data_IF_938195368187
#
_entry.id   IF_938195368187
#
_cell.length_a   1.000
_cell.length_b   1.000
_cell.length_c   1.000
_cell.angle_alpha   90.00
_cell.angle_beta   90.00
_cell.angle_gamma   90.00
#
_symmetry.space_group_name_H-M   'P 1'
#
loop_
_entity.id
_entity.type
_entity.pdbx_description
1 polymer ?
#
# COMPACT_ATOMS: atom_id res chain seq x y z
N UNK A 1 -16.55 39.04 -19.41
CA UNK A 1 -15.38 38.19 -17.87
C UNK A 1 -14.60 37.77 -18.44
N UNK A 2 -13.50 37.99 -18.18
CA UNK A 2 -12.09 36.66 -18.60
C UNK A 2 -12.03 35.73 -17.66
N UNK A 3 -12.57 34.63 -18.05
CA UNK A 3 -12.35 33.28 -17.78
C UNK A 3 -10.56 33.00 -16.99
N UNK A 4 -10.53 33.05 -15.43
CA UNK A 4 -9.43 33.05 -15.09
C UNK A 4 -8.94 31.36 -15.46
N UNK A 5 -7.92 30.69 -16.50
CA UNK A 5 -7.24 29.75 -16.46
C UNK A 5 -6.62 29.42 -15.27
N UNK A 6 -6.38 28.71 -14.44
CA UNK A 6 -5.85 28.65 -13.48
C UNK A 6 -4.44 27.83 -14.06
N UNK A 7 -3.26 28.14 -14.75
CA UNK A 7 -2.48 27.61 -15.09
C UNK A 7 -1.93 26.25 -14.14
N UNK A 8 -2.20 25.36 -14.23
CA UNK A 8 -1.54 24.06 -13.33
C UNK A 8 -0.16 24.27 -13.67
N UNK A 9 0.33 24.91 -12.39
CA UNK A 9 2.16 24.87 -12.24
C UNK A 9 2.60 23.74 -11.93
N UNK A 10 3.45 22.85 -12.71
CA UNK A 10 3.85 21.61 -11.70
C UNK A 10 4.93 21.97 -10.70
N UNK A 11 5.12 21.42 -9.63
CA UNK A 11 6.16 21.62 -8.45
C UNK A 11 7.70 20.56 -9.07
N UNK A 12 8.53 20.91 -9.52
CA UNK A 12 9.85 20.77 -10.00
C UNK A 12 10.98 21.11 -9.17
N UNK A 13 11.85 20.27 -8.72
CA UNK A 13 13.02 20.82 -7.89
C UNK A 13 13.63 19.14 -8.22
N UNK A 14 15.46 19.69 -8.54
CA UNK A 14 16.33 18.56 -8.60
C UNK A 14 16.68 18.29 -7.28
N UNK A 15 16.37 16.98 -7.26
CA UNK A 15 16.21 16.02 -5.55
C UNK A 15 17.07 14.97 -5.35
N UNK A 16 18.26 14.76 -4.55
CA UNK A 16 18.85 13.30 -4.39
C UNK A 16 18.41 12.96 -3.43
N UNK A 17 17.46 11.30 -3.49
CA UNK A 17 17.18 10.56 -2.48
C UNK A 17 17.81 9.40 -2.43
N UNK A 18 19.00 9.54 -1.58
CA UNK A 18 20.01 8.25 -1.88
C UNK A 18 19.78 7.05 -1.10
N UNK A 19 18.50 7.13 -0.31
CA UNK A 19 18.46 5.97 -0.17
C UNK A 19 16.81 6.22 0.30
N UNK A 20 16.19 4.72 -0.43
CA UNK A 20 15.00 4.48 -0.47
C UNK A 20 14.74 3.08 0.31
N UNK A 21 13.97 3.13 0.86
CA UNK A 21 13.89 1.57 1.93
C UNK A 21 13.72 0.36 0.82
N UNK A 22 13.78 -0.53 1.38
CA UNK A 22 13.39 -1.91 0.26
C UNK A 22 12.12 -1.97 -0.22
N UNK A 23 12.18 -2.94 -1.08
CA UNK A 23 10.53 -2.98 -1.95
C UNK A 23 9.37 -3.80 -1.24
N UNK A 24 8.64 -3.27 -0.88
CA UNK A 24 7.00 -3.79 -0.25
C UNK A 24 6.33 -5.07 -0.93
N UNK A 25 7.26 -6.22 -1.07
CA UNK A 25 6.42 -7.23 -1.05
C UNK A 25 5.85 -8.17 -0.26
N UNK A 26 6.15 -7.48 1.15
CA UNK A 26 5.51 -8.62 2.00
C UNK A 26 5.89 -9.39 2.50
N UNK A 27 7.34 -9.95 2.37
CA UNK A 27 7.99 -11.39 2.26
C UNK A 27 9.33 -11.39 2.27
N UNK A 28 9.73 -10.49 3.14
CA UNK A 28 11.28 -10.43 3.92
C UNK A 28 11.56 -11.69 4.66
N UNK A 29 12.38 -12.27 5.08
CA UNK A 29 13.17 -13.08 5.97
C UNK A 29 13.00 -12.61 7.00
N UNK A 30 12.20 -12.67 8.57
CA UNK A 30 12.69 -12.00 9.52
C UNK A 30 14.03 -12.56 10.79
N UNK A 31 13.97 -11.72 11.27
CA UNK A 31 15.41 -12.20 11.92
C UNK A 31 14.96 -13.43 13.31
N UNK A 32 15.63 -14.48 12.62
CA UNK A 32 15.57 -15.86 13.59
C UNK A 32 15.73 -15.62 15.06
N UNK A 33 15.53 -16.41 16.20
CA UNK A 33 15.50 -16.03 17.42
C UNK A 33 15.93 -17.98 18.03
N UNK A 34 16.40 -17.89 19.14
CA UNK A 34 16.99 -18.87 19.18
C UNK A 34 15.63 -19.51 20.72
N UNK A 35 15.21 -17.97 21.40
CA UNK A 35 14.28 -18.22 22.36
C UNK A 35 13.09 -17.42 22.48
N UNK A 36 12.04 -17.76 22.82
CA UNK A 36 10.82 -16.73 22.81
C UNK A 36 10.54 -16.04 24.05
N UNK A 37 10.02 -14.98 24.53
CA UNK A 37 9.57 -14.55 25.29
C UNK A 37 8.50 -15.25 26.36
N UNK A 38 7.55 -16.15 25.52
CA UNK A 38 6.79 -16.65 26.03
C UNK A 38 7.06 -18.06 25.44
N UNK A 39 7.46 -18.96 26.37
CA UNK A 39 7.30 -20.54 25.83
C UNK A 39 6.03 -21.26 25.57
N UNK A 40 4.50 -20.47 25.63
CA UNK A 40 3.48 -20.81 25.74
C UNK A 40 2.37 -20.87 24.21
N UNK A 41 3.12 -22.05 23.62
CA UNK A 41 2.15 -21.62 21.95
C UNK A 41 0.39 -21.57 22.25
N UNK A 42 -0.07 -22.18 22.94
CA UNK A 42 -1.18 -22.04 22.86
C UNK A 42 -2.06 -20.49 22.98
N UNK A 43 -0.88 -19.50 23.31
CA UNK A 43 -1.61 -18.27 23.54
C UNK A 43 -2.01 -17.49 22.48
N UNK A 44 -1.73 -18.40 21.06
CA UNK A 44 -1.77 -17.64 19.32
C UNK A 44 -3.39 -18.59 19.15
N UNK A 45 -3.54 -19.63 19.80
CA UNK A 45 -5.20 -20.70 19.22
C UNK A 45 -5.60 -19.89 20.60
N UNK A 46 -5.51 -19.36 21.51
CA UNK A 46 -6.80 -18.89 22.35
C UNK A 46 -6.72 -17.32 22.54
N UNK A 47 -6.19 -16.82 21.59
CA UNK A 47 -6.83 -15.29 20.96
C UNK A 47 -7.81 -15.28 20.68
N UNK A 48 -8.68 -14.13 21.18
CA UNK A 48 -9.45 -13.52 20.49
C UNK A 48 -9.77 -12.04 20.22
N UNK A 49 -10.33 -11.62 19.25
CA UNK A 49 -10.24 -10.07 19.34
C UNK A 49 -11.98 -9.72 19.51
N UNK A 50 -12.59 -8.65 19.65
CA UNK A 50 -13.78 -8.08 19.06
C UNK A 50 -14.52 -8.80 17.68
N UNK A 51 -15.56 -8.65 17.79
CA UNK A 51 -15.84 -8.22 15.78
C UNK A 51 -16.11 -7.59 15.39
N UNK A 52 -15.19 -7.74 14.22
CA UNK A 52 -14.94 -6.66 12.94
C UNK A 52 -15.80 -6.22 12.45
N UNK A 53 -17.07 -5.38 12.32
CA UNK A 53 -18.52 -5.42 11.72
C UNK A 53 -17.84 -4.69 9.87
N UNK A 54 -17.81 -5.20 8.94
CA UNK A 54 -16.88 -4.54 8.19
C UNK A 54 -18.59 -3.94 7.43
N UNK A 55 -19.05 -3.47 7.97
CA UNK A 55 -20.22 -1.97 7.31
C UNK A 55 -21.13 -1.82 8.84
N UNK A 56 -21.11 -0.84 8.78
CA UNK A 56 -22.38 -0.07 9.48
C UNK A 56 -22.83 0.61 8.97
N UNK A 57 -24.70 1.06 8.84
CA UNK A 57 -25.33 1.32 7.69
C UNK A 57 -25.01 1.51 6.15
N UNK A 58 -24.52 2.90 5.51
CA UNK A 58 -23.95 2.63 4.41
C UNK A 58 -23.02 3.05 4.23
N UNK A 59 -21.74 3.06 5.09
CA UNK A 59 -20.64 3.19 5.36
C UNK A 59 -19.92 4.30 5.01
N UNK A 60 -20.91 5.58 5.54
CA UNK A 60 -20.66 6.90 4.57
C UNK A 60 -19.48 7.22 6.22
N UNK A 61 -18.50 7.71 5.59
CA UNK A 61 -17.84 8.52 6.23
C UNK A 61 -17.17 9.89 5.37
N UNK A 62 -17.07 11.17 6.62
CA UNK A 62 -16.29 12.10 5.77
C UNK A 62 -15.00 12.17 5.42
N UNK A 63 -14.33 11.25 6.06
CA UNK A 63 -12.84 11.24 5.67
C UNK A 63 -12.67 9.94 4.57
N UNK A 64 -13.52 9.55 3.87
CA UNK A 64 -13.49 8.50 3.05
C UNK A 64 -12.47 8.15 2.88
N UNK A 65 -12.03 7.05 4.02
CA UNK A 65 -10.78 6.14 4.47
C UNK A 65 -10.94 5.18 3.56
N UNK A 66 -11.85 4.11 3.35
CA UNK A 66 -11.42 3.32 2.36
C UNK A 66 -10.63 3.31 1.30
N UNK A 67 -11.35 4.43 0.35
CA UNK A 67 -10.92 5.07 -0.84
C UNK A 67 -9.65 5.66 -0.86
N UNK A 68 -9.18 6.97 0.11
CA UNK A 68 -8.07 7.29 0.60
C UNK A 68 -6.58 6.47 0.94
N UNK A 69 -7.19 5.40 1.43
CA UNK A 69 -5.95 4.73 2.16
C UNK A 69 -5.86 3.61 1.16
N UNK A 70 -6.46 3.34 0.01
CA UNK A 70 -6.62 2.48 -0.70
C UNK A 70 -5.81 3.00 -2.16
N UNK A 71 -5.93 4.14 -1.98
CA UNK A 71 -5.05 4.66 -3.26
C UNK A 71 -3.56 5.32 -3.20
N UNK A 72 -3.68 5.59 -1.28
CA UNK A 72 -2.32 5.35 -0.85
C UNK A 72 -1.40 4.38 -0.84
N UNK A 73 -2.08 3.58 -0.56
CA UNK A 73 -1.83 1.75 -0.76
C UNK A 73 -0.93 2.20 -1.98
N UNK A 74 -1.84 2.28 -3.10
CA UNK A 74 -1.52 2.01 -4.70
C UNK A 74 -0.48 2.40 -5.25
N UNK A 75 -0.63 3.86 -4.34
CA UNK A 75 0.60 5.12 -5.46
C UNK A 75 1.84 4.70 -5.21
N UNK A 76 2.49 3.82 -3.81
CA UNK A 76 3.82 3.48 -3.85
C UNK A 76 3.24 2.26 -4.51
N UNK A 77 3.17 1.48 -4.37
CA UNK A 77 2.98 0.33 -4.90
C UNK A 77 3.29 0.27 -6.67
N UNK A 78 2.12 1.22 -7.12
CA UNK A 78 2.76 1.53 -8.26
C UNK A 78 4.11 2.26 -8.96
N UNK A 79 4.49 2.61 -8.51
CA UNK A 79 5.85 3.83 -8.28
C UNK A 79 7.23 2.40 -7.48
N UNK A 80 6.82 1.74 -7.02
CA UNK A 80 7.46 0.40 -6.78
C UNK A 80 7.85 -0.11 -7.75
N UNK A 81 6.87 -0.68 -8.42
CA UNK A 81 6.13 -1.72 -9.69
C UNK A 81 6.75 -1.16 -11.14
N UNK A 82 7.28 0.45 -11.05
CA UNK A 82 7.50 1.23 -12.49
C UNK A 82 6.10 1.32 -13.00
N UNK A 83 4.46 1.39 -12.44
CA UNK A 83 3.49 1.15 -13.32
C UNK A 83 3.09 0.02 -13.71
N UNK A 84 4.04 -1.42 -13.47
CA UNK A 84 3.74 -2.54 -13.98
C UNK A 84 4.10 -2.91 -15.51
N UNK A 85 4.78 -1.73 -15.92
CA UNK A 85 5.77 -1.52 -17.55
C UNK A 85 6.33 -2.46 -17.66
N UNK A 86 6.33 -3.08 -19.07
CA UNK A 86 7.40 -4.56 -19.15
C UNK A 86 7.07 -5.63 -18.65
N UNK A 87 6.31 -5.94 -17.87
CA UNK A 87 5.25 -7.24 -17.08
C UNK A 87 5.34 -8.06 -17.89
N UNK A 88 3.78 -7.87 -19.06
CA UNK A 88 3.18 -8.16 -19.75
C UNK A 88 3.94 -8.44 -21.36
N UNK A 89 4.19 -9.32 -21.67
CA UNK A 89 4.89 -9.56 -23.27
C UNK A 89 3.48 -9.37 -23.90
N UNK A 90 3.72 -8.70 -25.11
CA UNK A 90 2.76 -8.37 -26.43
C UNK A 90 2.84 -9.75 -27.14
N UNK A 91 3.14 -10.94 -26.88
CA UNK A 91 3.22 -12.18 -26.91
C UNK A 91 2.40 -13.18 -26.96
N UNK A 92 1.79 -13.01 -25.50
CA UNK A 92 0.58 -13.78 -24.19
C UNK A 92 -0.61 -13.46 -25.44
N UNK A 93 -0.79 -13.26 -26.47
CA UNK A 93 -2.26 -13.22 -26.87
C UNK A 93 -2.25 -13.83 -28.27
N UNK A 94 -1.27 -14.58 -28.43
CA UNK A 94 -1.28 -15.91 -29.67
C UNK A 94 -1.57 -17.12 -29.55
N UNK A 95 -2.51 -17.44 -28.67
CA UNK A 95 -2.48 -18.81 -28.11
C UNK A 95 -4.23 -18.90 -28.15
#
# INVERSE_FOLDING_TARGET
MLRMCRRLAMKYADLELTTRGEFPHGMKEPGFVKKLDQNIPWYFSTYRSMYHWPITGDNWSDLNEAEKHHDLHMFYTLAWWKLGEGIFDANDEDN
#
